data_IF_951370410187
#
_entry.id   IF_951370410187
#
_cell.length_a   1.000
_cell.length_b   1.000
_cell.length_c   1.000
_cell.angle_alpha   90.00
_cell.angle_beta   90.00
_cell.angle_gamma   90.00
#
_symmetry.space_group_name_H-M   'P 1'
#
loop_
_entity.id
_entity.type
_entity.pdbx_description
1 polymer ?
#
# COMPACT_ATOMS: atom_id res chain seq x y z
N UNK A 1 16.07 4.98 -18.69
CA UNK A 1 15.19 5.81 -19.26
C UNK A 1 15.95 7.72 -19.20
N UNK A 2 16.90 7.67 -18.62
CA UNK A 2 17.45 9.29 -18.67
C UNK A 2 18.10 9.18 -20.16
N UNK A 3 18.83 8.50 -20.46
CA UNK A 3 19.52 8.73 -21.76
C UNK A 3 18.68 8.01 -23.03
N UNK A 4 17.58 7.95 -22.70
CA UNK A 4 16.72 7.59 -24.10
C UNK A 4 15.77 8.65 -24.27
N UNK A 5 16.16 9.02 -25.73
CA UNK A 5 15.64 10.30 -26.31
C UNK A 5 14.64 10.14 -27.53
N UNK A 6 14.28 8.70 -28.21
CA UNK A 6 13.94 8.59 -29.17
C UNK A 6 11.88 7.81 -28.56
N UNK A 7 11.20 8.16 -29.05
CA UNK A 7 9.71 7.86 -27.77
C UNK A 7 9.42 6.33 -27.54
N UNK A 8 9.80 5.48 -28.67
CA UNK A 8 9.58 3.92 -29.49
C UNK A 8 10.30 3.76 -28.44
N UNK A 9 11.88 3.34 -28.29
CA UNK A 9 12.58 3.28 -27.26
C UNK A 9 12.50 3.32 -25.67
N UNK A 10 11.76 4.74 -25.78
CA UNK A 10 11.79 5.02 -24.16
C UNK A 10 10.16 4.25 -23.92
N UNK A 11 9.28 3.66 -24.47
CA UNK A 11 7.95 2.84 -24.51
C UNK A 11 8.54 1.46 -24.34
N UNK A 12 9.41 0.59 -25.16
CA UNK A 12 10.09 -0.15 -24.96
C UNK A 12 10.86 -0.67 -23.81
N UNK A 13 11.50 0.53 -23.44
CA UNK A 13 12.59 0.49 -22.15
C UNK A 13 11.49 0.28 -21.20
N UNK A 14 10.58 1.14 -21.31
CA UNK A 14 9.93 1.17 -20.07
C UNK A 14 8.79 -0.24 -19.76
N UNK A 15 8.42 -0.99 -20.83
CA UNK A 15 7.94 -2.04 -20.71
C UNK A 15 8.70 -3.24 -20.21
N UNK A 16 10.18 -3.19 -20.83
CA UNK A 16 11.57 -4.10 -20.57
C UNK A 16 11.69 -4.08 -19.26
N UNK A 17 11.77 -2.29 -18.66
CA UNK A 17 11.91 -2.48 -16.98
C UNK A 17 10.97 -2.85 -16.08
N UNK A 18 9.83 -2.69 -16.51
CA UNK A 18 8.67 -3.53 -15.72
C UNK A 18 8.91 -4.78 -15.87
N UNK A 19 8.70 -5.32 -17.13
CA UNK A 19 8.61 -6.70 -17.23
C UNK A 19 9.72 -7.60 -16.21
N UNK A 20 10.76 -6.35 -15.95
CA UNK A 20 11.95 -7.49 -14.99
C UNK A 20 11.66 -8.02 -13.78
N UNK A 21 10.14 -7.22 -12.81
CA UNK A 21 9.36 -8.45 -11.76
C UNK A 21 8.91 -9.54 -12.22
N UNK A 22 8.58 -9.91 -13.37
CA UNK A 22 8.12 -11.19 -13.98
C UNK A 22 8.85 -12.35 -13.99
N UNK A 23 9.87 -12.05 -14.29
CA UNK A 23 11.11 -13.14 -14.42
C UNK A 23 11.93 -12.85 -12.59
N UNK A 24 11.31 -12.24 -11.43
CA UNK A 24 11.91 -12.20 -10.11
C UNK A 24 11.17 -13.35 -9.66
N UNK A 25 12.22 -14.77 -9.09
CA UNK A 25 11.56 -15.07 -7.64
C UNK A 25 10.79 -14.05 -6.79
N UNK A 26 9.36 -15.47 -6.28
CA UNK A 26 8.34 -14.24 -5.93
C UNK A 26 9.04 -13.66 -4.07
N UNK A 27 9.85 -14.57 -3.51
CA UNK A 27 10.84 -13.84 -1.99
C UNK A 27 11.45 -12.30 -2.78
N UNK A 28 12.10 -12.06 -3.66
CA UNK A 28 12.72 -10.98 -3.87
C UNK A 28 11.92 -9.83 -4.78
N UNK A 29 10.89 -10.48 -5.29
CA UNK A 29 9.65 -9.28 -5.66
C UNK A 29 9.30 -8.21 -5.67
N UNK A 30 8.99 -8.34 -4.49
CA UNK A 30 8.97 -7.03 -2.95
C UNK A 30 9.91 -6.18 -2.61
N UNK A 31 11.28 -6.81 -2.37
CA UNK A 31 12.16 -6.44 -1.81
C UNK A 31 12.70 -5.03 -3.55
N UNK A 32 12.95 -6.00 -4.59
CA UNK A 32 13.01 -5.10 -5.76
C UNK A 32 12.19 -4.01 -5.83
N UNK A 33 10.56 -3.96 -5.70
CA UNK A 33 9.86 -3.15 -6.10
C UNK A 33 9.79 -1.69 -5.41
N UNK A 34 10.16 -2.40 -3.84
CA UNK A 34 10.65 -1.38 -3.10
C UNK A 34 11.68 -0.63 -3.25
N UNK A 35 12.73 -1.43 -3.76
CA UNK A 35 14.25 -0.30 -4.23
C UNK A 35 13.75 0.22 -5.01
N UNK A 36 13.12 0.06 -5.79
CA UNK A 36 12.39 0.76 -7.18
C UNK A 36 11.19 2.18 -7.17
N UNK A 37 10.69 2.16 -6.00
CA UNK A 37 10.22 3.02 -5.27
C UNK A 37 10.45 4.17 -4.67
N UNK A 38 12.26 3.50 -3.76
CA UNK A 38 12.92 4.47 -2.64
C UNK A 38 13.47 5.53 -4.16
N UNK A 39 14.15 4.66 -5.08
CA UNK A 39 14.86 5.18 -5.97
C UNK A 39 14.38 6.26 -6.58
N UNK A 40 12.85 6.25 -7.12
CA UNK A 40 12.61 7.13 -7.92
C UNK A 40 11.96 7.89 -7.24
N UNK A 41 11.50 8.01 -5.89
CA UNK A 41 11.60 8.78 -4.76
C UNK A 41 12.09 9.97 -4.97
N UNK A 42 13.66 9.49 -4.53
CA UNK A 42 15.38 9.82 -4.11
C UNK A 42 15.50 10.85 -5.24
N UNK A 43 15.52 10.30 -6.79
CA UNK A 43 15.83 11.00 -7.81
C UNK A 43 14.35 12.07 -8.30
N UNK A 44 13.18 11.88 -7.77
CA UNK A 44 12.06 12.78 -8.22
C UNK A 44 12.67 13.92 -8.71
N UNK A 45 12.88 14.66 -7.83
CA UNK A 45 13.64 16.68 -7.74
C UNK A 45 14.75 16.71 -8.65
N UNK A 46 15.46 15.48 -8.74
CA UNK A 46 16.49 15.73 -10.10
C UNK A 46 16.05 15.59 -11.37
N UNK A 47 14.65 15.36 -11.55
CA UNK A 47 14.26 15.32 -12.72
C UNK A 47 13.65 16.69 -13.50
N UNK A 48 14.43 17.25 -14.75
CA UNK A 48 13.94 18.59 -15.17
C UNK A 48 12.56 17.65 -16.15
N UNK A 49 11.94 18.76 -16.72
CA UNK A 49 10.73 18.94 -17.15
C UNK A 49 10.95 18.41 -18.66
N UNK A 50 12.05 18.15 -19.12
CA UNK A 50 12.12 17.62 -20.39
C UNK A 50 11.94 16.05 -20.46
N UNK A 51 12.42 15.49 -19.21
CA UNK A 51 12.26 14.36 -18.69
C UNK A 51 10.99 13.47 -17.73
N UNK A 52 10.66 14.58 -17.67
CA UNK A 52 9.15 13.87 -16.70
C UNK A 52 8.47 13.26 -17.15
N UNK A 53 8.35 13.13 -18.40
CA UNK A 53 7.35 12.14 -19.33
C UNK A 53 7.60 10.97 -19.32
N UNK A 54 9.34 10.27 -19.51
CA UNK A 54 9.53 9.33 -19.77
C UNK A 54 9.95 8.81 -18.62
N UNK A 55 9.69 9.24 -17.19
CA UNK A 55 9.77 9.01 -16.01
C UNK A 55 8.40 8.73 -15.37
N UNK A 56 7.22 9.27 -16.08
CA UNK A 56 5.81 9.04 -15.91
C UNK A 56 5.26 7.64 -15.98
N UNK A 57 6.22 7.71 -17.40
CA UNK A 57 5.64 6.23 -18.54
C UNK A 57 6.29 5.24 -17.83
N UNK A 58 7.91 5.29 -17.20
CA UNK A 58 8.27 4.53 -16.60
C UNK A 58 7.44 4.04 -15.14
N UNK A 59 7.10 5.18 -14.34
CA UNK A 59 6.34 4.65 -13.32
C UNK A 59 4.77 4.16 -13.42
N UNK A 60 4.10 4.50 -14.31
CA UNK A 60 3.30 3.79 -14.95
C UNK A 60 3.13 2.23 -15.34
N UNK A 61 4.28 2.11 -16.14
CA UNK A 61 4.17 0.92 -16.56
C UNK A 61 4.38 -0.29 -15.60
N UNK A 62 5.26 0.18 -14.56
CA UNK A 62 5.48 -0.25 -13.24
C UNK A 62 4.23 -0.62 -12.21
N UNK A 63 3.63 0.61 -12.55
CA UNK A 63 2.02 0.27 -12.04
C UNK A 63 0.97 -0.40 -12.29
N UNK A 64 0.85 -0.54 -13.66
CA UNK A 64 -0.06 -0.70 -14.79
C UNK A 64 0.33 -2.32 -15.32
N UNK A 65 1.58 -2.97 -14.28
CA UNK A 65 2.12 -4.18 -14.04
C UNK A 65 0.80 -5.40 -13.71
N UNK A 66 0.16 -6.63 -14.69
CA UNK A 66 -0.39 -7.40 -13.97
C UNK A 66 0.47 -8.36 -12.85
N UNK A 67 -0.13 -7.86 -11.41
CA UNK A 67 0.41 -8.34 -10.47
C UNK A 67 0.04 -9.89 -10.43
N UNK A 68 0.90 -10.78 -10.96
CA UNK A 68 1.26 -11.91 -10.57
C UNK A 68 0.25 -12.82 -9.86
N UNK A 69 -0.55 -13.61 -10.20
CA UNK A 69 -1.00 -14.21 -9.14
C UNK A 69 -0.16 -14.86 -7.64
N UNK A 70 1.03 -15.41 -8.14
CA UNK A 70 2.01 -16.18 -7.21
C UNK A 70 2.01 -15.19 -6.41
N UNK A 71 2.53 -13.81 -6.82
CA UNK A 71 2.88 -12.38 -6.00
C UNK A 71 1.46 -12.25 -4.88
N UNK A 72 0.39 -12.17 -5.36
CA UNK A 72 -0.68 -11.59 -4.87
C UNK A 72 -1.34 -12.86 -3.67
N UNK A 73 -1.07 -13.62 -4.44
CA UNK A 73 -1.10 -14.95 -2.78
C UNK A 73 0.16 -14.98 -1.42
N UNK A 74 1.01 -14.88 -2.65
CA UNK A 74 2.58 -14.14 -1.60
C UNK A 74 2.29 -13.26 -0.23
N UNK A 75 1.39 -12.16 -1.02
CA UNK A 75 1.10 -10.82 -0.07
C UNK A 75 -0.12 -11.56 0.75
N UNK A 76 -1.03 -12.20 0.70
CA UNK A 76 -1.93 -12.70 1.28
C UNK A 76 -1.81 -13.24 2.04
N UNK A 77 -0.70 -14.29 2.18
CA UNK A 77 -0.22 -15.12 3.33
C UNK A 77 0.72 -14.14 4.09
N UNK A 78 1.30 -13.16 3.72
CA UNK A 78 2.42 -13.10 4.74
C UNK A 78 1.36 -11.65 5.34
N UNK A 79 0.03 -11.23 4.70
CA UNK A 79 -0.55 -9.90 5.35
C UNK A 79 -0.62 -9.74 6.59
N UNK A 80 -1.25 -11.10 7.14
CA UNK A 80 -1.47 -10.93 8.78
C UNK A 80 -0.26 -11.20 9.44
N UNK A 81 0.29 -11.99 8.95
CA UNK A 81 1.36 -11.95 9.42
C UNK A 81 2.62 -10.32 9.92
N UNK A 82 2.78 -9.63 8.65
CA UNK A 82 3.33 -8.44 8.81
C UNK A 82 1.99 -7.58 10.12
N UNK A 83 0.83 -7.76 10.07
CA UNK A 83 0.20 -6.86 11.16
C UNK A 83 1.05 -7.38 12.46
N UNK A 84 0.97 -8.96 12.55
CA UNK A 84 1.23 -9.10 13.52
C UNK A 84 2.13 -9.04 14.44
N UNK A 85 3.02 -8.98 13.29
CA UNK A 85 4.63 -8.14 13.76
C UNK A 85 4.33 -6.77 14.27
N UNK A 86 3.69 -5.74 13.83
CA UNK A 86 3.29 -4.58 13.79
C UNK A 86 3.06 -4.91 15.62
N UNK A 87 2.07 -5.43 15.85
CA UNK A 87 1.26 -5.48 17.14
C UNK A 87 1.90 -6.62 17.80
N UNK A 88 3.36 -7.08 17.67
CA UNK A 88 3.62 -8.15 18.62
C UNK A 88 2.84 -7.89 20.24
N UNK A 89 3.39 -6.42 20.70
CA UNK A 89 2.39 -6.78 22.55
C UNK A 89 1.22 -6.44 22.80
N UNK A 90 0.41 -6.49 21.28
CA UNK A 90 -1.18 -6.24 21.35
C UNK A 90 -1.61 -5.31 22.16
N UNK A 91 -0.60 -4.15 21.79
CA UNK A 91 -0.87 -2.66 22.13
C UNK A 91 -2.12 -1.83 22.00
N UNK A 92 -3.37 -2.59 20.97
CA UNK A 92 -4.33 -2.39 20.78
C UNK A 92 -4.74 -0.92 20.03
N UNK A 93 -3.47 -0.77 19.73
CA UNK A 93 -3.31 0.79 18.82
C UNK A 93 -3.64 0.71 17.63
N UNK A 94 -3.25 -0.26 17.15
CA UNK A 94 -3.96 -0.52 15.52
C UNK A 94 -5.26 -0.09 14.93
N UNK A 95 -5.73 0.78 14.40
CA UNK A 95 -6.72 0.24 13.62
C UNK A 95 -6.96 -0.65 12.49
N UNK A 96 -6.97 -2.27 13.46
CA UNK A 96 -7.17 -3.41 12.06
C UNK A 96 -8.10 -3.46 11.29
N UNK A 97 -9.37 -2.36 11.54
CA UNK A 97 -10.63 -3.07 10.44
C UNK A 97 -9.90 -1.89 9.60
N UNK A 98 -9.61 -0.86 9.52
CA UNK A 98 -9.17 -0.24 8.60
C UNK A 98 -8.14 -0.81 7.72
N UNK A 99 -6.77 -1.27 8.56
CA UNK A 99 -5.87 -2.42 8.06
C UNK A 99 -6.48 -3.21 7.25
N UNK A 100 -7.53 -4.18 7.41
CA UNK A 100 -7.87 -4.85 6.86
C UNK A 100 -8.54 -4.77 5.61
N UNK A 101 -9.33 -3.39 5.38
CA UNK A 101 -10.31 -2.80 4.78
C UNK A 101 -9.64 -2.90 3.00
N UNK A 102 -8.75 -3.23 2.79
CA UNK A 102 -7.73 -3.10 1.07
C UNK A 102 -7.78 -4.82 1.35
N UNK A 103 -7.48 -5.81 1.78
CA UNK A 103 -7.70 -7.14 1.85
C UNK A 103 -9.28 -7.31 1.74
N UNK A 104 -10.17 -6.99 2.28
CA UNK A 104 -11.62 -7.04 2.34
C UNK A 104 -12.18 -7.11 1.12
N UNK A 105 -11.37 -5.93 0.39
CA UNK A 105 -11.69 -5.55 -1.23
C UNK A 105 -11.32 -6.23 -2.11
N UNK A 106 -10.06 -6.52 -1.50
CA UNK A 106 -9.50 -8.05 -3.00
C UNK A 106 -10.34 -8.91 -2.94
N UNK A 107 -10.61 -9.56 -1.48
CA UNK A 107 -11.98 -10.77 -1.38
C UNK A 107 -13.24 -10.52 -2.36
N UNK A 108 -13.58 -9.41 -2.57
CA UNK A 108 -14.64 -8.78 -3.10
C UNK A 108 -15.01 -8.55 -4.75
N UNK A 109 -13.41 -7.40 -4.85
CA UNK A 109 -13.75 -7.21 -6.15
C UNK A 109 -12.89 -7.81 -7.30
N UNK A 110 -11.54 -9.10 -6.86
CA UNK A 110 -11.02 -9.47 -7.74
C UNK A 110 -11.71 -10.24 -8.42
N UNK A 111 -11.39 -10.20 -9.80
CA UNK A 111 -11.83 -10.97 -10.72
C UNK A 111 -11.83 -12.67 -10.56
N UNK A 112 -10.56 -12.80 -10.33
CA UNK A 112 -9.92 -13.86 -9.72
C UNK A 112 -10.79 -14.55 -8.71
N UNK A 113 -11.44 -15.87 -9.02
CA UNK A 113 -11.83 -16.31 -7.93
C UNK A 113 -10.97 -16.88 -6.89
N UNK A 114 -9.65 -17.87 -7.23
CA UNK A 114 -8.38 -18.15 -6.44
C UNK A 114 -8.11 -17.11 -5.68
N UNK A 115 -7.91 -15.88 -6.13
CA UNK A 115 -7.36 -14.62 -5.59
C UNK A 115 -8.78 -14.63 -3.99
N UNK A 116 -9.87 -14.53 -4.33
CA UNK A 116 -11.33 -14.14 -3.35
C UNK A 116 -11.02 -15.33 -2.73
N UNK A 117 -10.69 -16.74 -2.93
CA UNK A 117 -11.04 -17.29 -1.92
C UNK A 117 -9.68 -18.12 -0.97
N UNK A 118 -8.04 -17.17 -1.53
CA UNK A 118 -7.50 -17.12 -0.30
C UNK A 118 -7.60 -16.19 0.27
N UNK A 119 -7.90 -14.81 0.33
CA UNK A 119 -8.33 -13.74 0.70
C UNK A 119 -9.38 -14.16 1.73
N UNK A 120 -9.83 -15.42 1.45
CA UNK A 120 -11.05 -15.76 2.54
C UNK A 120 -10.32 -16.44 3.87
N UNK A 121 -9.53 -17.37 3.35
CA UNK A 121 -8.87 -17.72 4.17
C UNK A 121 -7.57 -16.80 5.03
N UNK A 122 -6.92 -16.19 4.57
CA UNK A 122 -6.34 -15.13 5.57
C UNK A 122 -7.21 -14.21 6.20
N UNK A 123 -8.84 -13.99 5.86
CA UNK A 123 -9.79 -13.57 6.87
C UNK A 123 -10.41 -14.17 8.11
N UNK A 124 -10.01 -15.85 7.97
CA UNK A 124 -10.41 -16.82 8.83
C UNK A 124 -9.24 -16.93 9.81
N UNK A 125 -8.11 -16.17 9.65
CA UNK A 125 -7.16 -17.02 10.84
C UNK A 125 -7.23 -16.07 11.95
N UNK A 126 -7.08 -17.24 12.95
CA UNK A 126 -7.45 -17.18 14.52
C UNK A 126 -6.92 -15.96 15.19
N UNK A 127 -5.92 -15.41 14.56
CA UNK A 127 -4.83 -14.17 15.18
C UNK A 127 -5.99 -12.94 15.08
N UNK A 128 -6.75 -12.50 14.20
CA UNK A 128 -7.88 -11.79 13.61
C UNK A 128 -9.15 -11.96 14.55
N UNK A 129 -9.61 -13.14 15.33
CA UNK A 129 -9.96 -12.89 16.16
C UNK A 129 -10.02 -12.46 17.75
N UNK A 130 -8.28 -12.33 18.23
CA UNK A 130 -7.78 -12.16 19.34
C UNK A 130 -7.74 -10.18 19.06
N UNK A 131 -7.57 -9.66 17.85
CA UNK A 131 -8.03 -8.33 17.91
C UNK A 131 -9.26 -7.64 17.89
N UNK A 132 -10.22 -8.63 17.38
CA UNK A 132 -11.16 -7.92 17.97
C UNK A 132 -12.42 -8.13 19.09
N UNK A 133 -11.33 -8.57 19.79
CA UNK A 133 -11.61 -9.04 21.87
C UNK A 133 -10.44 -8.42 22.32
N UNK A 134 -10.57 -7.10 22.11
CA UNK A 134 -9.98 -5.96 22.77
C UNK A 134 -10.68 -5.32 23.06
N UNK A 135 -11.47 -5.34 24.37
CA UNK A 135 -12.38 -4.70 25.43
C UNK A 135 -11.75 -3.47 25.24
N UNK A 136 -12.79 -2.44 24.95
CA UNK A 136 -12.74 -0.76 24.75
C UNK A 136 -11.21 -0.57 25.69
N UNK A 137 -9.85 0.41 25.28
CA UNK A 137 -8.93 0.43 25.78
C UNK A 137 -9.88 1.29 27.53
N UNK A 138 -9.49 1.03 28.72
CA UNK A 138 -9.70 1.62 29.51
C UNK A 138 -9.06 2.72 29.55
N UNK A 139 -10.09 4.23 29.36
CA UNK A 139 -9.74 5.56 29.79
C UNK A 139 -8.81 5.21 30.81
N UNK A 140 -7.42 4.89 30.52
CA UNK A 140 -6.23 5.90 31.82
C UNK A 140 -6.77 7.13 31.48
N UNK A 141 -7.81 8.06 32.11
CA UNK A 141 -7.76 9.76 32.11
C UNK A 141 -6.51 10.18 31.89
N UNK A 142 -6.11 11.16 31.32
CA UNK A 142 -5.92 12.20 30.63
C UNK A 142 -6.06 12.84 29.76
N UNK A 143 -7.91 13.38 29.86
CA UNK A 143 -8.13 14.29 28.97
C UNK A 143 -7.72 15.68 28.61
N UNK A 144 -6.09 15.61 27.17
CA UNK A 144 -5.60 16.65 27.18
C UNK A 144 -7.03 17.67 26.90
N UNK A 145 -7.18 18.81 27.56
CA UNK A 145 -8.20 19.72 27.21
C UNK A 145 -7.08 20.95 26.38
N UNK A 146 -7.72 20.56 24.69
CA UNK A 146 -7.35 21.44 23.58
C UNK A 146 -8.17 22.10 23.82
N UNK A 147 -8.20 23.63 24.75
CA UNK A 147 -8.61 24.87 24.74
C UNK A 147 -7.91 25.14 22.96
N UNK A 148 -9.59 25.06 22.34
CA UNK A 148 -9.59 25.73 21.20
C UNK A 148 -10.83 26.59 21.72
N UNK A 149 -10.28 27.79 21.71
CA UNK A 149 -11.04 29.50 21.24
C UNK A 149 -11.59 29.73 20.25
N UNK A 150 -12.76 29.11 20.13
CA UNK A 150 -13.76 29.54 19.51
C UNK A 150 -14.06 31.20 19.38
N UNK A 151 -13.70 31.89 18.67
CA UNK A 151 -13.80 33.44 18.07
C UNK A 151 -15.15 32.92 17.71
N UNK A 152 -16.69 33.42 18.34
CA UNK A 152 -17.98 33.50 18.65
C UNK A 152 -17.83 35.22 17.38
N UNK A 153 -17.97 34.54 16.32
CA UNK A 153 -18.71 35.32 15.07
C UNK A 153 -20.11 35.97 15.57
N UNK A 154 -19.70 37.11 16.38
CA UNK A 154 -21.24 38.17 16.64
C UNK A 154 -21.99 38.29 14.97
N UNK A 155 -23.49 38.55 15.12
CA UNK A 155 -23.73 38.45 13.78
C UNK A 155 -24.15 39.96 13.78
N UNK A 156 -24.01 40.83 12.31
CA UNK A 156 -25.11 41.82 12.26
C UNK A 156 -26.54 41.62 11.69
N UNK A 157 -27.43 42.41 12.45
CA UNK A 157 -28.88 42.31 12.24
C UNK A 157 -29.26 43.28 11.38
N UNK A 158 -30.87 42.65 10.61
CA UNK A 158 -31.54 43.51 10.43
C UNK A 158 -31.23 43.67 8.56
#
# INVERSE_FOLDING_TARGET
MWMSDRTRTQQRLAADLAGLVDVLPDETALPFLRAFWITIAREWTGIDVLRIDKFLLLVRSVTDMKIPNGLRYHLIDIYVDELDMLDTPRSGNLPIDVLLSPLQRLGTDSPTKAVRLKVKEALEDVRLSDWNRLEPAEQTGEAEQWDLEEEEWDGIND
#
